data_IF_379572939928
#
_entry.id   IF_379572939928
#
_cell.length_a   1.000
_cell.length_b   1.000
_cell.length_c   1.000
_cell.angle_alpha   90.00
_cell.angle_beta   90.00
_cell.angle_gamma   90.00
#
_symmetry.space_group_name_H-M   'P 1'
#
loop_
_entity.id
_entity.type
_entity.pdbx_description
1 polymer ?
#
# COMPACT_ATOMS: atom_id res chain seq x y z
N UNK A 1 3.51 11.79 -3.64
CA UNK A 1 3.17 11.10 -2.36
C UNK A 1 1.88 10.46 -2.36
N UNK A 2 1.70 9.30 -3.15
CA UNK A 2 0.55 9.05 -3.66
C UNK A 2 -0.77 8.52 -2.13
N UNK A 3 -1.88 8.43 -2.35
CA UNK A 3 -2.36 7.77 -1.38
C UNK A 3 -2.44 6.37 -0.55
N UNK A 4 -1.38 6.16 -1.39
CA UNK A 4 -1.23 4.49 -1.13
C UNK A 4 -0.06 4.33 -0.06
N UNK A 5 1.29 5.24 -0.49
CA UNK A 5 2.58 5.78 -0.02
C UNK A 5 2.47 6.44 1.41
N UNK A 6 0.65 7.40 1.16
CA UNK A 6 0.85 7.97 2.93
C UNK A 6 0.14 6.82 3.79
N UNK A 7 -0.78 5.58 3.55
CA UNK A 7 -1.57 4.63 4.23
C UNK A 7 -0.08 3.99 4.70
N UNK A 8 0.26 3.39 4.00
CA UNK A 8 1.61 2.54 4.12
C UNK A 8 2.35 3.11 5.29
N UNK A 9 2.47 4.30 4.95
CA UNK A 9 3.60 5.31 6.41
C UNK A 9 2.88 5.08 6.89
N UNK A 10 1.51 5.12 6.87
CA UNK A 10 0.76 5.12 8.22
C UNK A 10 0.85 4.18 9.02
N UNK A 11 0.76 2.98 8.24
CA UNK A 11 1.11 1.86 9.06
C UNK A 11 2.17 1.16 9.68
N UNK A 12 3.11 1.69 9.01
CA UNK A 12 4.80 1.73 9.58
C UNK A 12 4.89 2.69 10.63
N UNK A 13 4.63 3.42 11.02
CA UNK A 13 4.39 4.46 12.12
C UNK A 13 3.45 3.56 13.28
N UNK A 14 2.28 2.88 13.04
CA UNK A 14 1.82 2.28 13.83
C UNK A 14 2.43 0.73 14.10
N UNK A 15 2.96 0.42 13.30
CA UNK A 15 4.24 -0.97 13.91
C UNK A 15 5.00 -0.07 14.65
N UNK A 16 5.88 0.87 14.68
CA UNK A 16 6.80 1.43 15.29
C UNK A 16 6.59 2.13 16.58
N UNK A 17 5.27 2.28 16.22
CA UNK A 17 4.77 3.26 17.98
C UNK A 17 4.32 2.07 19.02
N UNK A 18 4.01 0.90 18.56
CA UNK A 18 3.46 -0.56 19.54
C UNK A 18 4.68 -1.26 19.58
N UNK A 19 5.93 -1.52 18.78
CA UNK A 19 7.20 -2.13 18.46
C UNK A 19 6.62 -3.55 17.73
N UNK A 20 5.45 -3.48 16.55
CA UNK A 20 5.04 -4.68 16.12
C UNK A 20 6.18 -5.24 15.48
N UNK A 21 6.48 -6.18 15.63
CA UNK A 21 7.04 -6.58 14.07
C UNK A 21 6.39 -7.14 12.96
N UNK A 22 7.14 -7.25 11.87
CA UNK A 22 6.29 -7.26 10.80
C UNK A 22 5.83 -8.88 10.58
N UNK A 23 4.58 -8.91 9.55
CA UNK A 23 4.03 -10.59 9.48
C UNK A 23 3.56 -10.22 8.46
N UNK A 24 3.86 -12.30 7.72
CA UNK A 24 3.50 -12.25 6.49
C UNK A 24 2.21 -11.54 6.37
N UNK A 25 1.21 -11.45 7.43
CA UNK A 25 -0.02 -10.52 6.58
C UNK A 25 0.10 -9.34 6.49
N UNK A 26 1.32 -8.51 7.48
CA UNK A 26 1.30 -7.00 7.23
C UNK A 26 1.98 -6.26 5.97
N UNK A 27 2.80 -7.65 5.80
CA UNK A 27 3.66 -7.96 4.49
C UNK A 27 2.85 -7.47 3.01
N UNK A 28 1.28 -8.82 3.40
CA UNK A 28 1.04 -9.19 2.20
C UNK A 28 -0.33 -7.72 1.91
N UNK A 29 -0.42 -7.20 2.89
CA UNK A 29 -1.53 -5.89 3.20
C UNK A 29 -0.41 -4.71 2.39
N UNK A 30 0.78 -4.77 2.99
CA UNK A 30 1.38 -3.56 2.44
C UNK A 30 1.39 -3.69 0.66
N UNK A 31 1.72 -4.97 0.29
CA UNK A 31 2.25 -5.57 -0.99
C UNK A 31 0.47 -5.24 -1.41
N UNK A 32 -0.58 -5.52 -1.93
CA UNK A 32 -1.70 -5.40 -1.75
C UNK A 32 -2.29 -3.80 -2.20
N UNK A 33 -1.99 -2.58 -1.02
CA UNK A 33 -1.87 -1.40 -1.24
C UNK A 33 -1.09 -0.92 -2.22
N UNK A 34 0.11 -1.16 -2.41
CA UNK A 34 1.23 -0.72 -3.94
C UNK A 34 0.50 -1.23 -5.08
N UNK A 35 0.12 -2.86 -5.03
CA UNK A 35 0.00 -3.59 -6.16
C UNK A 35 -1.46 -2.58 -6.76
N UNK A 36 -2.64 -2.15 -5.61
CA UNK A 36 -3.98 -1.64 -6.15
C UNK A 36 -3.19 -0.21 -6.51
N UNK A 37 -2.44 0.48 -6.35
CA UNK A 37 -2.27 2.17 -6.67
C UNK A 37 -1.37 1.73 -8.17
N UNK A 38 -0.15 0.96 -8.41
CA UNK A 38 0.05 0.57 -9.90
C UNK A 38 -1.35 -0.23 -11.08
N UNK A 39 -2.26 -0.38 -10.39
CA UNK A 39 -3.06 -0.91 -11.32
C UNK A 39 -4.07 0.13 -11.22
N UNK A 40 -4.64 1.68 -10.77
CA UNK A 40 -5.20 3.03 -11.14
C UNK A 40 -4.60 3.68 -12.14
N UNK A 41 -3.39 3.06 -12.33
CA UNK A 41 -2.79 3.70 -13.52
C UNK A 41 -3.05 3.31 -15.16
N UNK A 42 -3.69 2.10 -15.33
CA UNK A 42 -3.90 1.20 -16.27
C UNK A 42 -5.38 1.24 -16.65
N UNK A 43 -6.21 2.11 -16.06
CA UNK A 43 -7.74 2.61 -16.89
C UNK A 43 -7.33 3.75 -17.84
N UNK A 44 -6.24 3.74 -18.55
CA UNK A 44 -6.50 4.77 -19.36
C UNK A 44 -7.11 4.18 -21.12
N UNK A 45 -7.60 4.52 -21.73
CA UNK A 45 -8.47 4.07 -22.51
C UNK A 45 -8.08 3.01 -23.74
N UNK A 46 -8.96 2.22 -23.68
CA UNK A 46 -9.33 0.79 -25.19
C UNK A 46 -11.04 1.59 -25.52
N UNK A 47 -11.08 2.55 -26.05
CA UNK A 47 -12.25 2.72 -26.58
C UNK A 47 -11.48 3.52 -27.97
N UNK A 48 -11.51 2.79 -29.24
CA UNK A 48 -10.73 3.10 -30.54
C UNK A 48 -10.98 1.98 -31.74
#
# INVERSE_FOLDING_TARGET
MSAAEKVIDHILDIMADYSLSSSANIDSLIRAISDSAESEDVDEEEDG
#
